data_IF_999077737842
#
_entry.id   IF_999077737842
#
_cell.length_a   1.000
_cell.length_b   1.000
_cell.length_c   1.000
_cell.angle_alpha   90.00
_cell.angle_beta   90.00
_cell.angle_gamma   90.00
#
_symmetry.space_group_name_H-M   'P 1'
#
loop_
_entity.id
_entity.type
_entity.pdbx_description
1 polymer ?
#
# COMPACT_ATOMS: atom_id res chain seq x y z
N UNK A 1 56.51 -17.06 45.32
CA UNK A 1 55.74 -18.49 45.46
C UNK A 1 56.56 -18.77 44.46
N UNK A 2 57.51 -19.85 44.85
CA UNK A 2 58.40 -20.83 43.64
C UNK A 2 57.48 -22.35 43.30
N UNK A 3 58.04 -22.79 42.67
CA UNK A 3 58.54 -22.73 41.01
C UNK A 3 58.01 -24.26 40.15
N UNK A 4 58.70 -23.86 38.64
CA UNK A 4 59.01 -25.18 37.93
C UNK A 4 58.58 -26.30 37.31
N UNK A 5 58.65 -26.46 36.36
CA UNK A 5 58.82 -27.84 35.64
C UNK A 5 57.46 -28.70 34.80
N UNK A 6 57.63 -28.51 33.09
CA UNK A 6 58.08 -29.47 32.27
C UNK A 6 57.00 -30.65 31.78
N UNK A 7 57.00 -30.62 30.33
CA UNK A 7 57.05 -31.57 29.52
C UNK A 7 55.91 -31.57 28.31
N UNK A 8 56.36 -31.32 27.11
CA UNK A 8 57.12 -32.70 25.95
C UNK A 8 57.24 -32.08 24.81
N UNK A 9 58.76 -32.65 24.73
CA UNK A 9 58.79 -32.82 23.22
C UNK A 9 59.21 -31.80 21.87
N UNK A 10 60.89 -31.96 21.14
CA UNK A 10 61.17 -32.39 20.23
C UNK A 10 60.31 -31.60 18.68
N UNK A 11 61.51 -30.39 18.40
CA UNK A 11 62.34 -30.73 17.24
C UNK A 11 61.31 -30.24 15.75
N UNK A 12 61.43 -28.88 14.92
CA UNK A 12 61.70 -28.78 13.92
C UNK A 12 61.75 -27.64 13.13
N UNK A 13 62.47 -25.99 13.48
CA UNK A 13 62.71 -25.12 12.45
C UNK A 13 61.67 -23.87 12.55
N UNK A 14 61.94 -22.86 13.22
CA UNK A 14 61.70 -21.41 12.76
C UNK A 14 63.03 -20.88 11.84
N UNK A 15 63.54 -20.51 11.38
CA UNK A 15 62.78 -19.09 10.91
C UNK A 15 62.21 -18.45 9.76
N UNK A 16 61.01 -17.89 9.19
CA UNK A 16 61.08 -16.63 8.62
C UNK A 16 59.82 -15.67 9.14
N UNK A 17 60.56 -15.01 10.48
CA UNK A 17 60.10 -13.61 10.18
C UNK A 17 59.42 -13.30 8.89
N UNK A 18 58.08 -12.87 8.99
CA UNK A 18 57.65 -11.47 8.18
C UNK A 18 56.46 -11.44 8.89
N UNK A 19 56.77 -10.99 9.99
CA UNK A 19 55.85 -9.90 10.79
C UNK A 19 55.68 -8.82 9.88
N UNK A 20 54.15 -9.17 9.01
CA UNK A 20 53.72 -7.26 8.90
C UNK A 20 53.15 -6.79 10.03
N UNK A 21 53.15 -5.58 10.51
CA UNK A 21 53.22 -4.85 11.23
C UNK A 21 51.69 -3.84 10.78
N UNK A 22 51.11 -4.74 10.21
CA UNK A 22 49.86 -4.00 9.96
C UNK A 22 49.66 -3.05 10.90
N UNK A 23 49.82 -1.43 11.07
CA UNK A 23 49.85 -0.81 11.74
C UNK A 23 48.00 -0.54 11.92
N UNK A 24 47.35 -1.03 12.83
CA UNK A 24 46.05 -1.10 13.29
C UNK A 24 45.16 -0.26 13.91
N UNK A 25 46.13 1.21 13.60
CA UNK A 25 45.44 2.82 14.11
C UNK A 25 44.97 3.66 12.61
N UNK A 26 44.71 3.08 10.89
CA UNK A 26 44.37 3.55 10.14
C UNK A 26 43.14 2.93 9.58
N UNK A 27 42.74 1.96 10.35
CA UNK A 27 41.38 0.88 9.71
C UNK A 27 40.17 1.48 9.37
N UNK A 28 39.66 2.71 10.43
CA UNK A 28 37.96 2.59 10.62
C UNK A 28 37.99 3.98 9.24
N UNK A 29 38.67 4.87 9.31
CA UNK A 29 37.81 5.97 8.42
C UNK A 29 37.85 5.92 7.08
N UNK A 30 39.12 4.75 6.26
CA UNK A 30 38.87 5.22 5.03
C UNK A 30 38.04 4.25 4.41
N UNK A 31 37.76 2.99 5.15
CA UNK A 31 36.53 2.06 4.86
C UNK A 31 35.53 2.38 4.45
N UNK A 32 35.20 3.27 6.07
CA UNK A 32 33.33 3.82 6.28
C UNK A 32 33.76 5.32 4.75
N UNK A 33 34.64 5.89 4.80
CA UNK A 33 34.59 6.46 3.69
C UNK A 33 33.91 6.07 2.24
N UNK A 34 34.65 5.00 1.55
CA UNK A 34 34.65 4.60 0.70
C UNK A 34 33.17 3.86 0.92
N UNK A 35 32.44 2.81 1.79
CA UNK A 35 31.51 2.93 1.82
C UNK A 35 30.35 3.62 2.04
N UNK A 36 30.74 4.64 2.54
CA UNK A 36 29.79 5.86 2.58
C UNK A 36 29.66 6.57 0.89
N UNK A 37 31.08 6.64 0.36
CA UNK A 37 30.93 6.77 -1.34
C UNK A 37 30.30 5.71 -2.22
N UNK A 38 30.68 4.42 -2.01
CA UNK A 38 29.74 3.60 -2.84
C UNK A 38 28.35 3.55 -2.93
N UNK A 39 27.79 3.22 -1.16
CA UNK A 39 26.59 3.54 -1.02
C UNK A 39 25.43 4.59 -1.62
N UNK A 40 26.34 5.93 -1.83
CA UNK A 40 25.98 7.04 -2.11
C UNK A 40 25.80 6.92 -3.49
N UNK A 41 26.60 6.54 -4.56
CA UNK A 41 26.64 5.97 -6.22
C UNK A 41 25.73 5.30 -6.55
N UNK A 42 24.86 4.39 -6.09
CA UNK A 42 24.20 3.09 -6.02
C UNK A 42 22.70 4.08 -6.65
N UNK A 43 22.60 3.65 -7.56
CA UNK A 43 20.75 3.59 -8.02
C UNK A 43 19.71 3.28 -7.73
N UNK A 44 18.85 3.78 -7.38
CA UNK A 44 17.88 3.73 -6.65
C UNK A 44 17.11 2.56 -7.14
N UNK A 45 16.84 1.41 -8.23
CA UNK A 45 16.68 0.39 -8.58
C UNK A 45 17.43 -0.82 -8.07
N UNK A 46 18.96 -0.56 -7.59
CA UNK A 46 19.42 -1.30 -7.08
C UNK A 46 19.33 -1.74 -5.89
N UNK A 47 18.88 -0.35 -4.66
CA UNK A 47 18.78 -0.34 -3.92
C UNK A 47 16.96 -1.00 -3.59
N UNK A 48 16.02 -0.95 -4.04
CA UNK A 48 15.29 -1.66 -4.78
C UNK A 48 15.32 -3.20 -4.24
N UNK A 49 15.90 -3.60 -5.39
CA UNK A 49 16.58 -5.12 -5.75
C UNK A 49 16.92 -5.65 -4.22
N UNK A 50 18.31 -4.98 -3.77
CA UNK A 50 18.53 -5.56 -2.51
C UNK A 50 17.75 -5.29 -1.42
N UNK A 51 16.71 -4.41 -1.50
CA UNK A 51 15.94 -4.39 0.17
C UNK A 51 14.67 -5.40 0.27
N UNK A 52 14.76 -6.06 -1.14
CA UNK A 52 14.51 -7.07 -1.23
C UNK A 52 14.48 -8.94 0.20
N UNK A 53 15.61 -8.36 0.11
CA UNK A 53 16.48 -9.30 0.58
C UNK A 53 17.54 -9.37 1.78
N UNK A 54 18.14 -8.04 1.75
CA UNK A 54 19.30 -8.18 2.19
C UNK A 54 19.48 -7.13 2.87
N UNK A 55 19.22 -7.78 4.43
CA UNK A 55 19.16 -6.87 5.82
C UNK A 55 20.85 -6.02 6.01
N UNK A 56 21.66 -7.02 5.59
CA UNK A 56 23.56 -6.17 4.80
C UNK A 56 23.62 -5.22 4.35
N UNK A 57 22.96 -4.84 3.19
CA UNK A 57 22.79 -3.94 2.22
C UNK A 57 21.73 -3.07 3.21
N UNK A 58 20.61 -3.05 3.54
CA UNK A 58 19.45 -2.38 4.31
C UNK A 58 20.64 -1.41 5.22
N UNK A 59 21.73 -2.55 6.10
CA UNK A 59 22.66 -1.62 7.34
C UNK A 59 23.23 -0.47 7.07
N UNK A 60 23.81 -1.07 5.62
CA UNK A 60 24.68 0.47 4.90
C UNK A 60 23.97 1.22 4.33
N UNK A 61 22.84 1.05 3.69
CA UNK A 61 22.08 2.42 3.62
C UNK A 61 21.85 2.84 4.97
N UNK A 62 21.80 3.14 6.02
CA UNK A 62 21.65 4.14 7.27
C UNK A 62 23.19 5.10 7.04
N UNK A 63 23.91 5.02 6.06
CA UNK A 63 25.05 6.04 5.15
C UNK A 63 24.26 6.84 4.21
N UNK A 64 23.03 6.59 3.73
CA UNK A 64 22.46 7.69 2.65
C UNK A 64 22.08 8.74 3.38
N UNK A 65 21.48 9.96 2.40
CA UNK A 65 21.03 11.23 2.59
C UNK A 65 19.41 11.14 2.85
N UNK A 66 19.30 11.98 3.83
CA UNK A 66 17.37 11.58 4.02
C UNK A 66 16.17 11.83 2.79
N UNK A 67 17.12 12.95 1.77
CA UNK A 67 16.60 13.13 0.29
C UNK A 67 16.56 11.98 -0.56
N UNK A 68 17.70 11.10 -0.75
CA UNK A 68 17.84 10.43 -1.50
C UNK A 68 16.86 8.85 -0.97
N UNK A 69 16.23 8.96 0.40
CA UNK A 69 15.61 8.07 0.84
C UNK A 69 14.47 8.11 0.76
N UNK A 70 14.13 9.57 0.94
CA UNK A 70 12.69 10.05 0.38
C UNK A 70 12.40 9.92 -0.96
N UNK A 71 13.20 9.96 -1.63
CA UNK A 71 13.03 9.72 -2.93
C UNK A 71 12.75 8.69 -3.53
N UNK A 72 13.58 7.82 -2.58
CA UNK A 72 13.01 6.07 -3.15
C UNK A 72 12.14 5.82 -2.41
N UNK A 73 11.33 6.44 -1.60
CA UNK A 73 9.97 6.20 -0.82
C UNK A 73 8.98 6.40 -1.76
N UNK A 74 9.18 7.51 -2.20
CA UNK A 74 8.36 8.28 -3.74
C UNK A 74 8.09 7.14 -4.59
N UNK A 75 9.44 6.75 -5.08
CA UNK A 75 9.22 5.70 -6.30
C UNK A 75 8.86 4.47 -5.77
N UNK A 76 9.04 3.62 -4.69
CA UNK A 76 8.08 2.51 -3.84
C UNK A 76 6.89 2.54 -3.98
N UNK A 77 6.35 3.92 -3.53
CA UNK A 77 5.10 4.32 -3.27
C UNK A 77 4.36 4.04 -4.62
N UNK A 78 4.97 4.90 -5.42
CA UNK A 78 4.44 4.74 -6.89
C UNK A 78 4.14 3.87 -7.39
N UNK A 79 4.75 3.07 -7.51
CA UNK A 79 5.05 1.46 -8.17
C UNK A 79 4.07 0.30 -7.04
N UNK A 80 3.71 0.78 -6.23
CA UNK A 80 3.14 0.08 -5.43
C UNK A 80 1.43 0.28 -5.15
N UNK A 81 1.10 1.61 -5.62
CA UNK A 81 -0.22 2.27 -5.93
C UNK A 81 -0.79 1.81 -7.43
N UNK A 82 -0.09 1.44 -8.25
CA UNK A 82 -0.58 0.78 -9.85
C UNK A 82 -1.73 0.33 -9.82
N UNK A 83 -1.48 -1.11 -8.96
CA UNK A 83 -2.65 -2.01 -9.08
C UNK A 83 -3.99 -1.74 -9.08
N UNK A 84 -3.90 -1.39 -7.38
CA UNK A 84 -4.77 -0.15 -6.44
C UNK A 84 -5.61 0.77 -7.87
N UNK A 85 -4.33 1.70 -8.71
CA UNK A 85 -5.34 2.54 -9.49
C UNK A 85 -5.81 2.19 -10.37
N UNK A 86 -5.08 1.16 -10.64
CA UNK A 86 -5.63 0.65 -12.20
C UNK A 86 -7.05 -0.25 -12.06
N UNK A 87 -7.44 -1.27 -11.00
CA UNK A 87 -8.75 -1.87 -10.96
C UNK A 87 -9.94 -0.70 -10.14
N UNK A 88 -9.18 0.33 -9.29
CA UNK A 88 -10.53 0.96 -9.05
C UNK A 88 -10.90 1.84 -10.26
N UNK A 89 -9.90 2.24 -11.43
CA UNK A 89 -10.53 2.59 -12.20
C UNK A 89 -11.41 2.67 -13.50
N UNK A 90 -10.32 0.88 -13.93
CA UNK A 90 -11.39 0.43 -14.42
C UNK A 90 -12.46 0.10 -14.18
N UNK A 91 -12.94 -0.23 -12.89
CA UNK A 91 -14.21 -0.83 -12.03
C UNK A 91 -15.30 0.75 -12.34
N UNK A 92 -14.52 1.82 -12.21
CA UNK A 92 -15.18 3.39 -12.26
C UNK A 92 -15.81 3.20 -13.48
N UNK A 93 -14.51 3.26 -14.12
CA UNK A 93 -15.01 3.73 -15.88
C UNK A 93 -16.17 2.59 -16.78
N UNK A 94 -16.10 0.96 -16.04
CA UNK A 94 -16.67 -0.04 -16.60
C UNK A 94 -18.21 0.30 -15.79
N UNK A 95 -18.17 0.62 -14.70
CA UNK A 95 -19.63 0.76 -13.89
C UNK A 95 -20.56 2.06 -14.58
N UNK A 96 -19.79 3.15 -14.62
CA UNK A 96 -20.57 3.96 -15.82
C UNK A 96 -20.92 3.60 -17.43
N UNK A 97 -20.03 2.86 -17.72
CA UNK A 97 -20.09 2.52 -18.83
C UNK A 97 -21.69 1.52 -19.22
N UNK A 98 -21.72 0.41 -18.17
CA UNK A 98 -22.84 -0.11 -18.08
C UNK A 98 -23.83 0.24 -17.56
N UNK A 99 -23.90 1.51 -16.18
CA UNK A 99 -25.20 2.21 -16.15
C UNK A 99 -25.61 2.74 -17.30
N UNK A 100 -24.81 3.37 -17.90
CA UNK A 100 -25.10 4.00 -19.05
C UNK A 100 -25.74 3.15 -20.26
N UNK A 101 -25.61 2.19 -20.20
CA UNK A 101 -25.75 1.25 -21.47
C UNK A 101 -27.21 0.37 -20.98
N UNK A 102 -27.34 0.65 -19.85
CA UNK A 102 -28.80 -0.23 -19.10
C UNK A 102 -30.06 1.05 -19.16
N UNK A 103 -29.66 2.08 -19.02
CA UNK A 103 -30.44 3.51 -19.41
C UNK A 103 -31.03 3.34 -20.30
N UNK A 104 -30.20 3.65 -21.21
CA UNK A 104 -30.16 3.28 -22.60
C UNK A 104 -31.00 2.35 -23.63
N UNK A 105 -30.78 1.14 -23.17
CA UNK A 105 -31.10 0.02 -23.57
C UNK A 105 -31.97 -0.76 -22.99
N UNK A 106 -32.18 -0.70 -21.67
CA UNK A 106 -32.98 -1.44 -21.06
C UNK A 106 -34.29 -1.70 -20.23
N UNK A 107 -34.11 0.21 -19.81
CA UNK A 107 -34.52 0.68 -18.83
C UNK A 107 -35.85 1.24 -19.90
N UNK A 108 -37.46 1.24 -19.26
CA UNK A 108 -38.41 2.03 -19.83
C UNK A 108 -38.28 3.71 -19.56
N UNK A 109 -38.93 4.52 -20.00
CA UNK A 109 -39.23 6.07 -19.69
C UNK A 109 -39.56 5.70 -18.39
N UNK A 110 -38.47 7.12 -17.26
CA UNK A 110 -39.56 6.73 -16.14
C UNK A 110 -39.19 8.79 -15.80
N UNK A 111 -40.12 8.79 -14.62
CA UNK A 111 -40.17 9.85 -14.11
C UNK A 111 -40.23 9.57 -12.45
N UNK A 112 -39.44 10.51 -11.53
CA UNK A 112 -39.80 10.58 -9.98
C UNK A 112 -40.99 11.46 -9.67
N UNK A 113 -41.56 12.02 -9.45
CA UNK A 113 -42.70 13.23 -9.24
C UNK A 113 -43.43 12.83 -7.89
N UNK A 114 -43.46 13.57 -6.86
CA UNK A 114 -44.05 14.16 -5.67
C UNK A 114 -44.02 12.53 -4.78
N UNK A 115 -42.63 12.26 -5.09
CA UNK A 115 -42.07 11.04 -3.47
C UNK A 115 -42.27 9.89 -4.38
N UNK A 116 -43.20 9.50 -5.74
CA UNK A 116 -43.00 8.80 -6.35
C UNK A 116 -42.27 8.49 -7.94
N UNK A 117 -41.65 7.39 -8.58
CA UNK A 117 -41.48 6.61 -9.00
C UNK A 117 -42.57 5.95 -10.41
N UNK A 118 -42.89 6.63 -11.57
CA UNK A 118 -43.68 6.58 -12.66
C UNK A 118 -42.94 5.92 -13.61
N UNK A 119 -43.57 5.05 -14.05
CA UNK A 119 -42.95 3.81 -15.51
C UNK A 119 -43.97 2.82 -16.01
N UNK A 120 -44.25 2.51 -17.27
CA UNK A 120 -44.55 2.03 -18.02
C UNK A 120 -44.75 0.41 -17.98
N UNK A 121 -43.61 0.35 -17.13
CA UNK A 121 -43.09 -1.19 -16.78
C UNK A 121 -44.66 -1.98 -16.21
N UNK A 122 -44.98 -2.96 -16.72
CA UNK A 122 -45.88 -3.40 -15.74
C UNK A 122 -45.60 -4.75 -14.72
N UNK A 123 -44.04 -5.01 -15.11
CA UNK A 123 -43.32 -5.62 -13.65
C UNK A 123 -42.01 -5.68 -13.36
N UNK A 124 -41.50 -5.48 -12.58
CA UNK A 124 -40.01 -5.55 -12.17
C UNK A 124 -38.84 -6.32 -12.78
N UNK A 125 -37.99 -5.03 -12.86
CA UNK A 125 -36.74 -5.06 -14.21
C UNK A 125 -35.70 -5.80 -13.71
N UNK A 126 -35.12 -6.75 -13.61
CA UNK A 126 -34.05 -7.60 -12.71
C UNK A 126 -32.77 -7.89 -13.39
N UNK A 127 -31.82 -7.05 -13.19
CA UNK A 127 -30.79 -7.18 -14.52
C UNK A 127 -29.25 -7.50 -13.54
N UNK A 128 -28.76 -8.68 -13.89
CA UNK A 128 -27.19 -8.77 -12.92
C UNK A 128 -26.70 -8.91 -13.75
N UNK A 129 -25.66 -8.17 -13.58
CA UNK A 129 -24.06 -7.87 -13.86
C UNK A 129 -22.73 -7.95 -13.15
N UNK A 130 -22.40 -9.07 -13.66
CA UNK A 130 -21.11 -9.80 -12.73
C UNK A 130 -20.77 -9.01 -11.70
N UNK A 131 -21.91 -10.17 -10.55
CA UNK A 131 -22.15 -9.84 -8.93
C UNK A 131 -22.67 -8.38 -8.60
N UNK A 132 -23.40 -7.36 -9.58
CA UNK A 132 -23.59 -6.13 -8.95
C UNK A 132 -25.31 -6.80 -9.84
N UNK A 133 -26.15 -5.85 -9.06
CA UNK A 133 -28.01 -6.25 -9.53
C UNK A 133 -28.28 -5.15 -9.64
N UNK A 134 -29.21 -4.72 -10.86
CA UNK A 134 -29.81 -3.63 -10.96
C UNK A 134 -31.41 -3.73 -11.23
N UNK A 135 -32.03 -3.17 -9.91
CA UNK A 135 -33.74 -3.34 -9.77
C UNK A 135 -34.53 -2.53 -9.97
N UNK A 136 -35.50 -2.10 -11.31
CA UNK A 136 -36.05 -1.20 -11.37
C UNK A 136 -37.70 -1.43 -11.27
N UNK A 137 -38.42 -1.00 -10.27
CA UNK A 137 -39.78 -1.20 -10.03
C UNK A 137 -40.45 0.19 -9.91
N UNK A 138 -41.15 0.45 -10.47
CA UNK A 138 -42.46 1.36 -10.60
C UNK A 138 -43.67 0.55 -9.92
N UNK A 139 -44.17 -0.42 -9.89
CA UNK A 139 -44.97 -0.96 -9.70
C UNK A 139 -45.24 -1.48 -7.59
N UNK A 140 -44.47 -1.39 -7.60
CA UNK A 140 -44.23 -1.34 -5.83
C UNK A 140 -43.95 -3.31 -5.51
N UNK A 141 -43.65 -4.06 -5.87
CA UNK A 141 -43.79 -5.12 -5.68
C UNK A 141 -42.68 -5.82 -5.14
N UNK A 142 -41.28 -5.06 -5.41
CA UNK A 142 -40.20 -5.43 -4.83
C UNK A 142 -40.00 -4.27 -3.59
N UNK A 143 -39.92 -5.03 -2.54
CA UNK A 143 -39.44 -4.23 -1.41
C UNK A 143 -38.08 -4.16 -1.15
N UNK A 144 -37.70 -2.99 -0.29
CA UNK A 144 -36.02 -2.65 -0.27
C UNK A 144 -35.38 -4.03 0.53
N UNK A 145 -36.03 -4.70 1.80
CA UNK A 145 -36.13 -6.21 2.23
C UNK A 145 -35.50 -7.05 1.44
N UNK A 146 -35.87 -7.03 -0.21
CA UNK A 146 -35.63 -8.44 -0.88
C UNK A 146 -34.15 -7.28 -1.59
N UNK A 147 -34.61 -6.21 -1.94
CA UNK A 147 -32.97 -6.11 -2.21
C UNK A 147 -31.71 -5.62 -1.26
N UNK A 148 -32.13 -6.28 0.25
CA UNK A 148 -30.65 -6.01 1.16
C UNK A 148 -30.03 -7.46 1.11
N UNK A 149 -30.76 -8.40 0.16
CA UNK A 149 -30.16 -10.08 0.11
C UNK A 149 -28.91 -9.65 -0.88
N UNK A 150 -29.16 -8.87 -1.63
CA UNK A 150 -28.19 -8.90 -2.68
C UNK A 150 -26.72 -8.35 -1.99
N UNK A 151 -25.66 -8.85 -2.17
CA UNK A 151 -24.30 -8.41 -1.92
C UNK A 151 -23.54 -6.71 -2.39
N UNK A 152 -23.86 -6.55 -3.34
CA UNK A 152 -24.29 -5.98 -4.29
C UNK A 152 -25.34 -5.04 -4.78
N UNK A 153 -25.80 -4.20 -4.66
CA UNK A 153 -27.41 -3.95 -5.49
C UNK A 153 -27.75 -2.32 -5.97
N UNK A 154 -28.13 -1.86 -6.76
CA UNK A 154 -29.19 -0.88 -6.93
C UNK A 154 -30.51 -0.62 -7.35
N UNK A 155 -31.45 -0.57 -6.79
CA UNK A 155 -32.72 -0.49 -6.42
C UNK A 155 -33.31 1.10 -6.77
N UNK A 156 -34.30 1.45 -8.32
CA UNK A 156 -34.93 2.36 -8.02
C UNK A 156 -36.54 1.18 -7.88
N UNK A 157 -36.56 1.90 -6.65
CA UNK A 157 -38.10 1.41 -6.30
C UNK A 157 -39.30 2.22 -6.32
N UNK A 158 -40.40 1.81 -5.96
CA UNK A 158 -41.55 3.30 -6.05
C UNK A 158 -41.60 4.20 -5.36
N UNK A 159 -41.07 4.27 -4.03
CA UNK A 159 -40.92 5.16 -3.48
C UNK A 159 -39.53 5.84 -2.72
N UNK A 160 -38.70 4.91 -3.17
CA UNK A 160 -37.32 5.07 -2.38
C UNK A 160 -36.30 4.68 -3.78
N UNK A 161 -34.57 5.08 -3.27
CA UNK A 161 -34.24 4.15 -4.23
C UNK A 161 -32.87 3.33 -2.94
N UNK A 162 -32.76 2.67 -3.49
CA UNK A 162 -31.87 2.09 -2.54
C UNK A 162 -30.35 1.65 -3.12
N UNK A 163 -29.41 1.74 -2.60
CA UNK A 163 -28.23 1.38 -2.79
C UNK A 163 -27.78 -0.12 -1.52
N UNK A 164 -27.05 -1.00 -1.71
CA UNK A 164 -26.72 -2.00 -1.59
C UNK A 164 -24.53 -2.08 -1.52
N UNK A 165 -24.21 -2.28 -0.53
CA UNK A 165 -23.02 -1.90 -1.10
C UNK A 165 -22.36 -3.12 0.19
N UNK A 166 -21.29 -4.30 -0.14
CA UNK A 166 -21.18 -4.96 0.76
C UNK A 166 -22.04 -5.38 1.70
N UNK A 167 -23.22 -6.02 1.73
CA UNK A 167 -24.74 -6.44 2.41
C UNK A 167 -24.86 -4.85 3.13
N UNK A 168 -24.03 -3.27 3.09
CA UNK A 168 -25.02 -2.44 3.75
C UNK A 168 -25.72 -1.65 2.72
N UNK A 169 -27.43 -1.70 3.24
CA UNK A 169 -28.17 -0.96 2.52
C UNK A 169 -28.49 0.48 3.04
N UNK A 170 -28.12 1.37 2.04
CA UNK A 170 -28.84 3.03 2.46
C UNK A 170 -29.68 3.28 1.20
N UNK A 171 -30.99 3.77 1.87
CA UNK A 171 -32.50 4.08 1.30
C UNK A 171 -32.72 5.70 1.06
N UNK A 172 -33.10 6.03 0.11
CA UNK A 172 -33.16 7.35 -0.78
C UNK A 172 -34.32 7.76 -0.49
N UNK A 173 -35.72 8.22 0.21
CA UNK A 173 -36.42 8.44 0.03
C UNK A 173 -37.15 9.22 -0.96
N UNK A 174 -37.70 9.40 -2.24
CA UNK A 174 -37.76 10.21 -2.77
C UNK A 174 -39.22 11.33 -2.19
N UNK A 175 -39.36 11.10 -1.58
CA UNK A 175 -40.13 12.13 -0.62
C UNK A 175 -39.49 13.59 0.16
N UNK A 176 -38.33 13.14 0.03
CA UNK A 176 -37.06 14.23 0.24
C UNK A 176 -37.13 15.20 -0.14
N UNK A 177 -37.60 15.07 -1.39
CA UNK A 177 -37.29 15.90 -2.68
C UNK A 177 -38.51 16.40 -3.09
N UNK A 178 -39.59 17.13 -2.23
CA UNK A 178 -41.11 17.30 -2.99
C UNK A 178 -40.99 17.96 -4.19
N UNK A 179 -40.25 19.00 -4.47
CA UNK A 179 -40.32 20.03 -5.32
C UNK A 179 -39.66 19.91 -6.57
N UNK A 180 -39.12 18.60 -7.25
CA UNK A 180 -37.80 18.02 -7.63
C UNK A 180 -38.61 17.11 -8.53
N UNK A 181 -38.64 17.29 -9.92
CA UNK A 181 -39.33 16.05 -11.36
C UNK A 181 -37.89 15.64 -11.52
N UNK A 182 -37.25 14.36 -11.60
CA UNK A 182 -36.62 13.86 -11.84
C UNK A 182 -36.91 12.89 -13.13
N UNK A 183 -36.47 13.08 -14.30
CA UNK A 183 -36.72 12.12 -15.59
C UNK A 183 -35.50 11.52 -15.99
N UNK A 184 -35.82 10.46 -16.54
CA UNK A 184 -34.65 9.77 -17.16
C UNK A 184 -33.96 10.45 -18.30
N UNK A 185 -34.61 11.19 -18.72
CA UNK A 185 -33.08 12.45 -19.71
C UNK A 185 -32.37 13.22 -18.91
N UNK A 186 -32.66 13.54 -17.70
CA UNK A 186 -32.09 14.32 -16.37
C UNK A 186 -31.01 13.29 -15.74
N UNK A 187 -31.49 12.37 -15.74
CA UNK A 187 -30.33 10.92 -15.42
C UNK A 187 -29.38 10.60 -16.32
N UNK A 188 -30.08 10.22 -18.07
CA UNK A 188 -28.81 10.50 -18.86
C UNK A 188 -27.97 11.45 -18.99
N UNK A 189 -28.29 12.03 -18.98
CA UNK A 189 -27.81 13.85 -19.07
C UNK A 189 -26.48 13.89 -18.19
N UNK A 190 -26.47 13.55 -16.79
CA UNK A 190 -26.49 13.42 -15.63
C UNK A 190 -24.65 12.14 -15.57
N UNK A 191 -25.22 11.23 -16.17
CA UNK A 191 -24.14 10.48 -16.64
C UNK A 191 -23.09 10.87 -17.64
N UNK A 192 -23.83 11.22 -18.49
CA UNK A 192 -22.85 11.81 -19.82
C UNK A 192 -22.16 12.95 -19.86
N UNK A 193 -22.53 13.76 -18.78
CA UNK A 193 -21.65 14.55 -17.83
C UNK A 193 -20.93 13.89 -16.87
N UNK A 194 -21.08 13.27 -16.08
CA UNK A 194 -19.57 12.43 -15.74
C UNK A 194 -18.93 11.63 -15.91
N UNK A 195 -19.46 11.18 -17.24
CA UNK A 195 -18.65 10.32 -18.77
C UNK A 195 -17.58 10.93 -19.21
N UNK A 196 -18.14 12.32 -19.54
CA UNK A 196 -17.06 13.50 -20.27
C UNK A 196 -16.14 14.31 -19.08
N UNK A 197 -16.18 13.72 -17.98
CA UNK A 197 -15.21 14.55 -16.86
C UNK A 197 -14.47 13.11 -16.23
N UNK A 198 -14.62 11.93 -16.87
CA UNK A 198 -13.66 10.66 -16.31
C UNK A 198 -12.27 10.94 -16.88
N UNK A 199 -11.70 11.90 -17.80
CA UNK A 199 -10.47 11.97 -18.23
C UNK A 199 -9.46 12.97 -17.17
N UNK A 200 -10.43 13.79 -16.79
CA UNK A 200 -10.13 14.58 -15.28
C UNK A 200 -9.88 14.30 -14.09
N UNK A 201 -11.19 13.04 -13.68
CA UNK A 201 -11.37 12.87 -12.68
C UNK A 201 -10.38 11.42 -12.30
N UNK A 202 -9.98 10.93 -13.26
CA UNK A 202 -9.14 9.46 -12.88
C UNK A 202 -8.11 10.04 -12.52
N UNK A 203 -6.98 10.67 -13.08
CA UNK A 203 -6.04 11.21 -12.73
C UNK A 203 -5.71 12.28 -11.57
N UNK A 204 -6.77 13.09 -11.70
CA UNK A 204 -7.07 13.86 -10.18
C UNK A 204 -7.47 13.03 -8.51
N UNK A 205 -8.06 11.74 -8.88
CA UNK A 205 -7.95 10.83 -8.19
C UNK A 205 -6.47 10.07 -7.71
N UNK A 206 -6.20 9.45 -8.96
CA UNK A 206 -4.94 9.12 -9.21
C UNK A 206 -3.81 10.03 -7.74
N UNK A 207 -3.87 10.92 -8.25
CA UNK A 207 -3.00 12.09 -7.74
C UNK A 207 -2.89 12.28 -6.03
N UNK A 208 -4.62 12.21 -5.89
CA UNK A 208 -4.78 12.30 -4.22
C UNK A 208 -4.28 10.88 -3.55
N UNK A 209 -4.77 9.72 -4.13
CA UNK A 209 -4.58 8.34 -3.53
C UNK A 209 -2.63 8.52 -4.17
N UNK A 210 -1.98 8.56 -4.61
CA UNK A 210 -0.42 8.73 -4.61
C UNK A 210 -0.21 9.54 -3.58
N UNK A 211 -0.72 10.90 -3.36
CA UNK A 211 -0.28 11.47 -1.92
C UNK A 211 -0.66 11.03 -0.89
N UNK A 212 -2.03 10.46 0.00
CA UNK A 212 -2.13 9.66 0.58
C UNK A 212 -1.28 8.58 1.20
N UNK A 213 -1.02 7.83 0.28
CA UNK A 213 0.03 6.66 0.01
C UNK A 213 1.21 6.87 0.59
N UNK A 214 1.78 8.03 0.10
CA UNK A 214 3.36 8.69 0.16
C UNK A 214 2.73 9.47 2.00
N UNK A 215 1.97 9.98 2.18
CA UNK A 215 1.45 9.97 3.51
C UNK A 215 2.13 9.01 5.05
N UNK A 216 0.98 8.39 4.11
CA UNK A 216 0.98 6.99 5.20
C UNK A 216 2.05 6.30 5.10
N UNK A 217 2.91 5.97 4.36
CA UNK A 217 4.01 5.20 3.97
C UNK A 217 5.15 6.15 5.08
N UNK A 218 5.10 7.62 5.00
CA UNK A 218 6.25 8.99 5.85
C UNK A 218 5.70 8.17 7.41
N UNK A 219 4.21 8.42 7.71
CA UNK A 219 4.06 8.27 9.09
C UNK A 219 4.52 6.45 9.62
N UNK A 220 4.32 5.25 8.82
CA UNK A 220 4.76 3.93 8.84
C UNK A 220 6.12 3.96 9.17
N UNK A 221 7.04 4.86 7.87
CA UNK A 221 8.32 4.84 8.48
C UNK A 221 9.09 5.54 9.85
N UNK A 222 8.43 6.68 10.03
CA UNK A 222 8.27 7.37 11.04
C UNK A 222 8.64 6.68 12.54
N UNK A 223 7.14 5.06 12.71
CA UNK A 223 7.01 4.64 13.60
C UNK A 223 7.94 3.41 13.74
N UNK A 224 8.39 3.10 12.54
CA UNK A 224 9.28 1.80 12.61
C UNK A 224 10.89 2.40 12.95
N UNK A 225 11.02 4.02 12.79
CA UNK A 225 12.19 4.08 12.83
C UNK A 225 12.07 4.28 14.66
N UNK A 226 11.43 4.58 14.94
CA UNK A 226 11.35 4.90 16.78
C UNK A 226 11.55 3.38 17.32
N UNK A 227 10.99 2.72 16.48
CA UNK A 227 11.26 0.93 16.92
C UNK A 227 12.70 0.27 16.68
N UNK A 228 12.98 0.89 15.51
CA UNK A 228 14.68 0.70 15.44
C UNK A 228 15.33 1.48 16.33
N UNK A 229 15.36 2.48 16.71
CA UNK A 229 16.33 3.08 17.74
C UNK A 229 16.22 1.99 19.24
N UNK A 230 14.71 1.55 19.28
CA UNK A 230 14.36 0.18 20.72
C UNK A 230 15.43 -0.68 20.05
N UNK A 231 15.36 -1.36 19.37
CA UNK A 231 15.88 -2.71 18.86
C UNK A 231 17.36 -2.13 18.87
N UNK A 232 17.97 -0.65 18.42
CA UNK A 232 19.43 -0.45 18.53
C UNK A 232 19.91 -0.46 19.71
N UNK A 233 19.22 0.07 20.70
CA UNK A 233 19.57 -0.15 22.31
C UNK A 233 19.35 -1.40 22.57
N UNK A 234 18.63 -1.97 22.49
CA UNK A 234 18.78 -3.45 22.80
C UNK A 234 19.81 -4.44 22.54
N UNK A 235 20.14 -4.11 21.34
CA UNK A 235 21.47 -5.00 20.56
C UNK A 235 22.69 -4.14 20.49
N UNK A 236 22.95 -3.12 21.52
CA UNK A 236 24.07 -2.37 22.03
C UNK A 236 24.25 -1.92 20.32
N UNK A 237 23.63 -1.46 19.80
CA UNK A 237 24.03 -0.72 18.81
C UNK A 237 24.18 0.30 18.61
N UNK A 238 25.21 1.62 18.16
CA UNK A 238 25.01 2.91 18.16
C UNK A 238 24.24 3.70 16.94
N UNK A 239 23.27 3.51 16.51
CA UNK A 239 22.86 4.27 15.87
C UNK A 239 21.94 5.42 16.63
N UNK A 240 21.49 6.31 15.36
CA UNK A 240 20.40 7.25 16.10
C UNK A 240 19.27 7.77 15.37
N UNK A 241 18.47 8.33 15.21
CA UNK A 241 16.89 8.18 14.61
C UNK A 241 16.86 8.16 13.33
N UNK A 242 18.15 9.03 12.65
CA UNK A 242 18.47 9.47 11.37
C UNK A 242 18.44 7.87 10.50
N UNK A 243 19.55 7.13 11.22
CA UNK A 243 19.76 5.60 11.00
C UNK A 243 19.00 5.44 10.93
N UNK A 244 18.13 5.04 11.66
CA UNK A 244 16.93 3.84 12.21
C UNK A 244 15.81 4.18 10.99
N UNK A 245 15.56 5.66 10.84
CA UNK A 245 14.46 6.14 10.13
C UNK A 245 15.11 5.65 8.35
N UNK A 246 16.28 5.73 7.89
CA UNK A 246 16.81 5.62 6.92
C UNK A 246 16.24 3.99 6.63
N UNK A 247 16.87 3.08 7.54
CA UNK A 247 16.77 1.95 7.52
C UNK A 247 15.67 1.30 7.15
N UNK A 248 14.48 2.12 8.29
CA UNK A 248 13.64 1.82 7.96
C UNK A 248 12.07 2.08 6.80
N UNK A 249 12.69 3.05 6.20
CA UNK A 249 12.56 2.92 4.82
C UNK A 249 13.10 2.03 3.74
N UNK A 250 13.84 1.92 3.74
CA UNK A 250 14.25 0.47 3.08
C UNK A 250 13.67 -1.12 3.50
N UNK A 251 13.26 -1.11 4.66
CA UNK A 251 13.00 -2.73 5.68
C UNK A 251 11.72 -2.64 4.72
N UNK A 252 10.63 -1.58 4.91
CA UNK A 252 9.42 -1.60 4.37
C UNK A 252 9.22 -2.20 3.18
N UNK A 253 10.38 -2.64 2.05
CA UNK A 253 10.40 -2.72 0.64
C UNK A 253 10.02 -4.53 0.56
N UNK A 254 10.51 -4.94 1.13
CA UNK A 254 10.23 -6.78 0.95
C UNK A 254 8.68 -6.86 1.22
N UNK A 255 7.53 -6.23 2.33
CA UNK A 255 6.09 -6.22 2.77
C UNK A 255 5.67 -5.24 1.45
N UNK A 256 5.96 -4.13 1.14
CA UNK A 256 5.45 -3.44 0.64
C UNK A 256 5.10 -4.03 -1.18
N UNK A 257 6.31 -4.41 -1.85
CA UNK A 257 6.54 -5.55 -3.03
C UNK A 257 5.09 -6.43 -3.02
N UNK A 258 5.43 -7.23 -1.70
CA UNK A 258 4.55 -8.76 -1.63
C UNK A 258 3.46 -7.86 -1.78
N UNK A 259 2.59 -7.02 -1.05
CA UNK A 259 1.53 -6.84 -0.84
C UNK A 259 1.42 -5.92 -2.55
N UNK A 260 1.93 -5.53 -3.61
CA UNK A 260 1.78 -4.75 -4.45
C UNK A 260 1.69 -6.22 -5.44
N UNK A 261 2.26 -7.21 -5.46
CA UNK A 261 1.97 -8.75 -6.28
C UNK A 261 0.72 -9.64 -6.03
N UNK A 262 0.62 -9.37 -4.85
CA UNK A 262 -0.33 -10.07 -4.26
C UNK A 262 -2.00 -9.09 -4.47
N UNK A 263 -1.83 -8.07 -4.77
CA UNK A 263 -2.87 -7.03 -5.28
C UNK A 263 -3.01 -7.27 -6.78
N UNK A 264 -1.92 -7.28 -7.54
CA UNK A 264 -1.72 -7.19 -8.69
C UNK A 264 -2.79 -8.64 -9.57
N UNK A 265 -2.72 -9.63 -8.40
CA UNK A 265 -2.99 -10.63 -8.89
C UNK A 265 -4.52 -11.10 -8.10
N UNK A 266 -4.55 -10.21 -7.46
CA UNK A 266 -6.12 -9.61 -6.53
C UNK A 266 -6.33 -10.83 -5.93
N UNK A 267 -5.61 -11.41 -5.10
CA UNK A 267 -5.22 -12.65 -3.97
C UNK A 267 -5.85 -11.73 -2.48
N UNK A 268 -7.19 -11.74 -2.49
CA UNK A 268 -7.22 -11.29 -0.18
C UNK A 268 -6.18 -11.63 0.41
N UNK A 269 -5.62 -10.85 1.24
CA UNK A 269 -4.69 -11.39 2.16
C UNK A 269 -5.25 -11.22 3.54
N UNK A 270 -5.58 -11.44 4.37
CA UNK A 270 -6.31 -11.79 5.64
C UNK A 270 -5.28 -10.99 6.31
N UNK A 271 -5.76 -10.26 7.42
CA UNK A 271 -4.76 -9.85 7.85
C UNK A 271 -3.64 -8.59 7.32
N UNK A 272 -3.70 -8.33 5.99
CA UNK A 272 -2.55 -7.77 5.82
C UNK A 272 -2.00 -6.58 6.29
N UNK A 273 -2.89 -5.71 6.75
CA UNK A 273 -1.69 -5.09 7.75
C UNK A 273 -0.85 -5.27 8.92
N UNK A 274 -1.32 -6.02 9.40
CA UNK A 274 -0.91 -6.65 10.57
C UNK A 274 0.91 -7.54 9.81
N UNK A 275 0.51 -7.93 9.01
CA UNK A 275 1.39 -9.17 8.25
C UNK A 275 2.61 -8.21 7.64
N UNK A 276 1.96 -6.92 6.96
CA UNK A 276 3.05 -5.90 6.42
C UNK A 276 3.67 -5.46 7.99
N UNK A 277 3.41 -4.99 8.71
CA UNK A 277 4.08 -4.24 10.16
C UNK A 277 4.84 -5.29 10.78
N UNK A 278 4.68 -6.57 10.66
CA UNK A 278 5.48 -7.79 11.01
C UNK A 278 6.74 -7.99 9.82
N UNK A 279 6.45 -8.61 8.69
CA UNK A 279 7.52 -8.45 7.89
C UNK A 279 8.57 -7.62 7.71
N UNK A 280 8.13 -6.07 7.86
CA UNK A 280 8.63 -4.74 8.07
C UNK A 280 9.45 -4.70 9.30
N UNK A 281 9.32 -4.94 10.43
CA UNK A 281 9.77 -4.83 11.86
C UNK A 281 10.89 -6.39 11.66
N UNK A 282 10.91 -7.56 11.63
CA UNK A 282 11.32 -8.41 11.31
C UNK A 282 12.63 -8.22 10.68
N UNK A 283 12.61 -7.72 9.16
CA UNK A 283 13.48 -6.93 8.17
C UNK A 283 14.22 -5.84 9.18
N UNK A 284 13.62 -5.20 9.58
CA UNK A 284 14.16 -4.25 10.39
C UNK A 284 15.02 -4.54 11.43
N UNK A 285 14.54 -5.29 12.28
CA UNK A 285 15.18 -6.30 12.68
C UNK A 285 17.12 -6.80 12.94
N UNK A 286 16.31 -7.53 11.63
CA UNK A 286 17.55 -8.17 11.09
C UNK A 286 18.60 -7.35 10.49
N UNK A 287 18.29 -6.12 10.16
CA UNK A 287 19.19 -5.31 9.41
C UNK A 287 19.65 -4.76 10.54
N UNK A 288 19.35 -4.07 11.73
CA UNK A 288 19.66 -3.68 12.86
C UNK A 288 20.79 -4.49 13.52
N UNK A 289 20.51 -5.99 13.40
CA UNK A 289 21.62 -6.66 14.12
C UNK A 289 22.84 -6.64 13.12
N UNK A 290 22.83 -6.29 11.67
CA UNK A 290 24.39 -6.16 10.99
C UNK A 290 24.98 -5.48 11.18
N UNK A 291 24.57 -4.35 11.83
CA UNK A 291 25.00 -3.31 12.11
C UNK A 291 26.33 -3.57 12.72
N UNK A 292 27.57 -2.75 13.24
CA UNK A 292 28.63 -3.03 13.73
C UNK A 292 28.81 -2.91 15.35
N UNK A 293 28.53 -3.60 16.46
CA UNK A 293 28.69 -2.72 17.44
C UNK A 293 29.60 -2.03 17.97
N UNK A 294 29.22 -0.84 19.00
CA UNK A 294 30.76 -0.25 19.13
C UNK A 294 31.43 -0.99 19.98
N UNK A 295 32.79 -1.19 19.69
CA UNK A 295 34.16 -1.50 20.70
C UNK A 295 33.67 -1.37 22.35
N UNK A 296 33.99 -1.85 23.13
CA UNK A 296 33.87 -1.61 24.78
C UNK A 296 35.60 -1.87 24.78
N UNK A 297 35.80 -0.17 24.89
CA UNK A 297 36.60 -0.52 25.89
C UNK A 297 36.94 -0.94 26.74
N UNK A 298 37.33 -2.30 27.17
CA UNK A 298 37.56 -2.99 28.51
C UNK A 298 38.86 -2.54 28.90
#
# INVERSE_FOLDING_TARGET
MKPFICLLTKAGRCPLFLCLKLNSSSFPATMEKETKKGVSAMNVFVQLWKSLYSPKDIARFRFQGIGKTIGYLFLLTLLSILPTFYYVSSSLMEGIRTTSALLNNELPPFSIENGELHSEAATPIHIDQGGFTIIFDSTGKVTSENVEQFPNAIALLKHEAVLVAGHQAQHYSYATFPDVTITDEDVRAFIAGLQSLLPVLIPLFGLVLYVLACAGKFISVCIFAFFGLILAGVLDKTLRYRHTWVMSAYAITLSTVFFTVMETVQAVVPYGALIHWFVSLVVLFLAVKEVPSAKREI
#
